data_IF_415771779966
#
_entry.id   IF_415771779966
#
_cell.length_a   1.000
_cell.length_b   1.000
_cell.length_c   1.000
_cell.angle_alpha   90.00
_cell.angle_beta   90.00
_cell.angle_gamma   90.00
#
_symmetry.space_group_name_H-M   'P 1'
#
loop_
_entity.id
_entity.type
_entity.pdbx_description
1 polymer ?
#
# COMPACT_ATOMS: atom_id res chain seq x y z
N UNK A 1 -23.01 11.01 -4.20
CA UNK A 1 -23.14 11.15 -2.89
C UNK A 1 -22.16 9.90 -1.83
N UNK A 2 -21.38 10.42 -1.17
CA UNK A 2 -20.23 9.13 -0.92
C UNK A 2 -21.60 8.69 0.57
N UNK A 3 -21.31 7.27 -0.33
CA UNK A 3 -22.14 5.93 1.50
C UNK A 3 -20.98 6.44 2.66
N UNK A 4 -21.77 6.23 3.52
CA UNK A 4 -20.91 6.00 5.27
C UNK A 4 -21.04 4.85 5.03
N UNK A 5 -19.68 4.51 5.80
CA UNK A 5 -19.35 3.27 6.28
C UNK A 5 -19.56 2.92 7.73
N UNK A 6 -20.29 1.53 7.57
CA UNK A 6 -20.44 1.09 9.12
C UNK A 6 -19.27 0.62 9.98
N UNK A 7 -19.84 0.65 10.98
CA UNK A 7 -18.42 0.63 11.89
C UNK A 7 -17.71 -0.67 11.81
N UNK A 8 -18.71 -1.53 11.41
CA UNK A 8 -17.66 -2.63 10.59
C UNK A 8 -16.53 -2.62 9.38
N UNK A 9 -17.29 -1.82 8.53
CA UNK A 9 -17.08 -2.13 7.20
C UNK A 9 -15.57 -1.02 7.79
N UNK A 10 -15.60 -0.26 8.29
CA UNK A 10 -14.73 0.73 8.36
C UNK A 10 -12.95 0.02 9.31
N UNK A 11 -13.42 -0.72 10.35
CA UNK A 11 -12.70 -1.57 11.08
C UNK A 11 -12.12 -2.92 9.75
N UNK A 12 -12.86 -2.86 9.12
CA UNK A 12 -11.79 -3.90 8.26
C UNK A 12 -11.32 -3.19 7.42
N UNK A 13 -11.50 -2.15 6.78
CA UNK A 13 -10.71 -1.61 6.00
C UNK A 13 -9.51 -0.40 6.58
N UNK A 14 -9.32 -0.30 8.02
CA UNK A 14 -8.38 -0.16 8.90
C UNK A 14 -7.65 -1.11 8.75
N UNK A 15 -7.97 -2.29 9.36
CA UNK A 15 -7.13 -3.85 9.00
C UNK A 15 -6.56 -3.74 7.73
N UNK A 16 -7.08 -3.83 6.93
CA UNK A 16 -6.31 -4.17 5.81
C UNK A 16 -5.63 -3.12 5.26
N UNK A 17 -5.78 -1.67 5.70
CA UNK A 17 -4.74 -0.76 4.96
C UNK A 17 -3.25 -1.03 5.90
N UNK A 18 -3.71 -1.54 7.46
CA UNK A 18 -2.50 -1.44 8.37
C UNK A 18 -1.55 -2.95 7.64
N UNK A 19 -2.49 -4.18 7.31
CA UNK A 19 -1.43 -4.98 6.27
C UNK A 19 -0.67 -4.63 5.30
N UNK A 20 -1.24 -4.02 4.61
CA UNK A 20 -1.01 -3.32 3.31
C UNK A 20 0.75 -1.84 2.95
N UNK A 21 -0.07 -1.82 4.70
CA UNK A 21 1.60 -0.92 4.63
C UNK A 21 2.55 -1.47 5.25
N UNK A 22 2.11 -2.69 5.85
CA UNK A 22 3.40 -3.50 6.60
C UNK A 22 3.99 -3.97 5.09
N UNK A 23 3.00 -4.73 4.24
CA UNK A 23 3.46 -5.04 3.17
C UNK A 23 4.77 -3.97 2.42
N UNK A 24 4.25 -3.00 2.20
CA UNK A 24 4.86 -1.97 1.71
C UNK A 24 6.17 -1.26 2.08
N UNK A 25 5.99 -1.53 3.40
CA UNK A 25 7.81 -1.51 4.22
C UNK A 25 8.51 -2.42 3.87
N UNK A 26 7.86 -3.81 4.18
CA UNK A 26 8.59 -5.09 3.94
C UNK A 26 9.31 -5.10 2.71
N UNK A 27 8.30 -4.62 1.25
CA UNK A 27 8.51 -4.63 -0.04
C UNK A 27 9.84 -3.39 0.08
N UNK A 28 9.60 -2.25 0.27
CA UNK A 28 10.46 -1.13 0.10
C UNK A 28 11.87 -1.93 0.87
N UNK A 29 12.28 -2.42 2.10
CA UNK A 29 13.43 -2.69 2.73
C UNK A 29 13.81 -3.93 1.71
N UNK A 30 13.01 -4.69 0.88
CA UNK A 30 13.61 -5.75 0.10
C UNK A 30 14.10 -4.98 -0.85
N UNK A 31 14.02 -4.02 -1.28
CA UNK A 31 14.06 -3.33 -2.79
C UNK A 31 15.69 -2.92 -2.51
N UNK A 32 15.50 -1.78 -1.53
CA UNK A 32 16.60 -1.03 -0.85
C UNK A 32 17.99 -2.55 -0.87
N UNK A 33 17.96 -3.57 -0.18
CA UNK A 33 19.06 -4.19 -0.37
C UNK A 33 19.01 -4.83 -1.34
N UNK A 34 18.29 -5.61 -2.25
CA UNK A 34 18.43 -5.56 -3.50
C UNK A 34 19.49 -4.96 -4.32
N UNK A 35 19.27 -3.22 -4.38
CA UNK A 35 19.83 -2.50 -4.94
C UNK A 35 21.42 -2.31 -4.26
N UNK A 36 21.64 -2.72 -3.29
CA UNK A 36 23.00 -3.09 -2.81
C UNK A 36 23.79 -4.31 -2.61
N UNK A 37 22.92 -5.11 -3.66
CA UNK A 37 23.89 -6.56 -3.68
C UNK A 37 24.28 -6.29 -5.26
N UNK A 38 25.11 -6.68 -5.78
CA UNK A 38 25.78 -6.76 -6.83
C UNK A 38 25.26 -8.14 -7.23
N UNK A 39 25.32 -8.04 -8.93
CA UNK A 39 24.44 -8.88 -10.02
C UNK A 39 23.13 -9.25 -9.44
N UNK A 40 22.35 -8.02 -8.85
CA UNK A 40 20.62 -8.44 -9.16
C UNK A 40 20.30 -8.29 -10.53
N UNK A 41 19.15 -9.33 -10.37
CA UNK A 41 18.94 -9.74 -11.78
C UNK A 41 17.85 -8.00 -11.81
N UNK A 42 17.71 -7.76 -12.94
CA UNK A 42 17.13 -6.36 -13.16
C UNK A 42 15.17 -6.38 -12.77
N UNK A 43 14.98 -7.38 -13.76
CA UNK A 43 13.65 -7.98 -14.16
C UNK A 43 12.92 -8.01 -12.65
N UNK A 44 13.88 -8.82 -11.98
CA UNK A 44 13.12 -8.95 -10.21
C UNK A 44 13.03 -7.91 -9.96
N UNK A 45 14.41 -6.70 -9.81
CA UNK A 45 13.90 -5.00 -9.35
C UNK A 45 12.95 -5.04 -9.49
N UNK A 46 12.64 -4.97 -10.97
CA UNK A 46 11.47 -4.14 -12.07
C UNK A 46 9.96 -4.59 -11.46
N UNK A 47 9.97 -5.92 -11.27
CA UNK A 47 8.74 -6.50 -10.30
C UNK A 47 8.61 -6.16 -9.04
N UNK A 48 9.06 -5.56 -8.24
CA UNK A 48 9.64 -5.46 -6.56
C UNK A 48 8.86 -4.22 -6.85
N UNK A 49 9.66 -3.11 -7.46
CA UNK A 49 9.21 -1.98 -7.35
C UNK A 49 7.88 -1.54 -7.94
N UNK A 50 7.12 -2.53 -9.55
CA UNK A 50 6.03 -2.22 -9.66
C UNK A 50 4.84 -2.84 -8.81
N UNK A 51 5.48 -3.97 -7.92
CA UNK A 51 4.33 -4.45 -7.21
C UNK A 51 4.20 -3.18 -5.81
N UNK A 52 5.38 -2.44 -4.84
CA UNK A 52 5.55 -1.42 -4.41
C UNK A 52 4.63 -0.77 -5.14
N UNK A 53 4.86 -0.39 -6.04
CA UNK A 53 3.76 0.82 -6.73
C UNK A 53 2.09 0.91 -7.02
N UNK A 54 1.80 -0.58 -6.92
CA UNK A 54 0.65 -0.84 -6.87
C UNK A 54 0.19 -0.58 -5.46
N UNK A 55 1.06 -1.16 -4.38
CA UNK A 55 0.68 -1.21 -3.02
C UNK A 55 0.36 -0.16 -2.40
N UNK A 56 0.96 1.21 -2.92
CA UNK A 56 0.79 2.48 -2.85
C UNK A 56 0.02 2.64 -3.73
N UNK A 57 -0.66 2.65 -4.37
CA UNK A 57 -2.06 3.23 -4.66
C UNK A 57 -2.99 2.14 -4.55
N UNK A 58 -2.89 1.24 -3.91
CA UNK A 58 -3.92 0.90 -3.07
C UNK A 58 -4.40 1.16 -1.76
N UNK A 59 -3.08 1.52 -0.84
CA UNK A 59 -3.15 2.29 -0.02
C UNK A 59 -3.74 3.80 0.09
N UNK A 60 -3.20 4.25 -0.84
CA UNK A 60 -3.95 5.93 -1.16
C UNK A 60 -5.09 5.81 -1.14
N UNK A 61 -5.96 4.98 -1.96
CA UNK A 61 -7.21 4.69 -2.33
C UNK A 61 -8.02 3.84 -1.01
N UNK A 62 -7.38 3.38 -0.08
CA UNK A 62 -8.43 3.37 1.19
C UNK A 62 -8.22 3.90 2.10
N UNK A 63 -6.78 5.06 2.26
CA UNK A 63 -7.38 5.97 3.01
C UNK A 63 -8.38 7.15 2.32
N UNK A 64 -8.06 7.36 1.51
CA UNK A 64 -9.05 8.33 0.94
C UNK A 64 -10.27 7.81 1.36
N UNK A 65 -10.47 6.63 1.29
CA UNK A 65 -12.44 5.89 1.47
C UNK A 65 -12.66 6.41 2.71
N UNK A 66 -11.77 6.18 4.04
CA UNK A 66 -11.22 6.66 5.09
C UNK A 66 -11.55 7.83 5.29
N UNK A 67 -11.56 9.30 4.89
CA UNK A 67 -11.42 10.39 5.41
C UNK A 67 -12.63 10.23 5.07
N UNK A 68 -12.99 11.05 5.94
CA UNK A 68 -14.27 11.87 6.38
C UNK A 68 -14.62 12.69 5.11
N UNK A 69 -15.83 12.82 5.06
CA UNK A 69 -16.93 13.38 3.88
C UNK A 69 -16.73 15.08 4.44
N UNK A 70 -16.35 15.64 5.27
CA UNK A 70 -16.09 17.01 5.99
C UNK A 70 -15.72 17.78 5.41
N UNK A 71 -15.19 17.99 4.57
CA UNK A 71 -14.61 19.25 3.86
C UNK A 71 -15.28 18.83 1.91
N UNK A 72 -15.48 18.68 2.16
CA UNK A 72 -16.54 18.48 0.65
C UNK A 72 -16.52 20.09 0.12
#
# INVERSE_FOLDING_TARGET
MRQQLTEEERHKMEERLFELKQEHRDLDDVISRLLLTPDVEELQLKRFKKRKLSLKDTIMKLENALIPDILA
#
